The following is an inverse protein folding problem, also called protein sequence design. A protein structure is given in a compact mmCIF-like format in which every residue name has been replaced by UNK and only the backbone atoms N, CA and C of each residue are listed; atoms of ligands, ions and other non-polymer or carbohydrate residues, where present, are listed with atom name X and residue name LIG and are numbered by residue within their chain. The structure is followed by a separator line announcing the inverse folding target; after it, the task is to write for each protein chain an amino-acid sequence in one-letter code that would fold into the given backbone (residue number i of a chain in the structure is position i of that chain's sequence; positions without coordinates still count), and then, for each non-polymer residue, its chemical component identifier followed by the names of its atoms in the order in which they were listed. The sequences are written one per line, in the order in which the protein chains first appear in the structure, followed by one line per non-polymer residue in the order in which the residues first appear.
data_IF_908652152892
#
_entry.id   IF_908652152892
#
_cell.length_a   1.000
_cell.length_b   1.000
_cell.length_c   1.000
_cell.angle_alpha   90.00
_cell.angle_beta   90.00
_cell.angle_gamma   90.00
#
_symmetry.space_group_name_H-M   'P 1'
#
loop_
_entity.id
_entity.type
_entity.pdbx_description
1 polymer ?
#
# COMPACT_ATOMS: atom_id res chain seq x y z
N UNK A 1 7.00 10.06 21.54
CA UNK A 1 7.94 11.68 21.08
C UNK A 1 6.40 12.52 21.41
N UNK A 2 6.26 13.23 22.12
CA UNK A 2 5.01 13.89 22.18
C UNK A 2 5.54 15.06 21.15
N UNK A 3 5.96 15.70 20.50
CA UNK A 3 6.62 16.67 19.63
C UNK A 3 6.65 16.07 18.10
N UNK A 4 6.69 14.47 18.06
CA UNK A 4 6.15 14.09 16.81
C UNK A 4 4.76 13.47 16.75
N UNK A 5 4.27 13.56 18.07
CA UNK A 5 2.41 13.09 18.13
C UNK A 5 1.83 14.76 17.74
N UNK A 6 2.19 15.69 18.03
CA UNK A 6 1.83 17.23 17.35
C UNK A 6 2.14 17.50 16.19
N UNK A 7 3.27 17.03 15.68
CA UNK A 7 3.47 17.24 14.19
C UNK A 7 2.55 16.38 13.37
N UNK A 8 2.68 15.33 13.52
CA UNK A 8 1.43 14.07 13.23
C UNK A 8 0.33 14.88 12.84
N UNK A 9 -0.39 15.44 13.84
CA UNK A 9 -1.86 15.76 13.96
C UNK A 9 -1.69 17.02 13.26
N UNK A 10 -0.98 17.62 13.32
CA UNK A 10 -0.55 19.19 12.34
C UNK A 10 -0.79 18.65 11.07
N UNK A 11 0.02 17.73 10.49
CA UNK A 11 0.25 16.75 9.22
C UNK A 11 -1.03 16.16 8.47
N UNK A 12 -1.91 15.18 9.51
CA UNK A 12 -2.82 15.03 9.48
C UNK A 12 -4.28 15.94 9.28
N UNK A 13 -4.22 16.87 9.62
CA UNK A 13 -5.18 18.06 9.90
C UNK A 13 -4.99 18.77 7.83
N UNK A 14 -3.72 18.79 7.83
CA UNK A 14 -3.53 19.95 6.76
C UNK A 14 -3.64 18.77 5.04
N UNK A 15 -3.09 17.42 5.16
CA UNK A 15 -3.12 17.37 4.36
C UNK A 15 -4.30 15.36 4.05
N UNK A 16 -4.64 15.47 5.32
CA UNK A 16 -5.67 14.10 5.22
C UNK A 16 -7.00 14.28 5.69
N UNK A 17 -7.17 15.67 5.45
CA UNK A 17 -8.72 15.78 6.18
C UNK A 17 -8.92 15.63 8.26
N UNK A 18 -8.25 15.26 8.53
CA UNK A 18 -8.40 14.37 10.09
C UNK A 18 -8.10 15.63 11.21
N UNK A 19 -9.08 15.47 11.88
CA UNK A 19 -8.86 16.81 13.28
C UNK A 19 -8.50 15.44 14.34
N UNK A 20 -7.32 15.67 14.59
CA UNK A 20 -7.68 14.72 15.86
C UNK A 20 -6.50 14.97 17.28
N UNK A 21 -6.89 14.51 18.15
CA UNK A 21 -5.93 14.65 19.54
C UNK A 21 -4.79 13.58 19.40
N UNK A 22 -3.60 14.75 19.32
CA UNK A 22 -1.99 13.71 19.06
C UNK A 22 -2.05 12.21 20.87
N UNK A 23 -2.27 12.61 21.51
CA UNK A 23 -1.90 11.55 22.70
C UNK A 23 -3.22 10.57 22.56
N UNK A 24 -4.69 10.73 22.16
CA UNK A 24 -5.50 10.04 22.31
C UNK A 24 -5.52 8.82 20.91
N UNK A 25 -5.19 9.59 19.92
CA UNK A 25 -5.87 8.97 18.60
C UNK A 25 -4.28 8.60 18.00
N UNK A 26 -3.19 8.77 18.31
CA UNK A 26 -1.96 8.50 17.53
C UNK A 26 -0.78 7.67 18.13
N UNK A 27 -0.90 6.83 17.57
CA UNK A 27 0.17 5.36 18.27
C UNK A 27 1.09 5.26 17.25
N UNK A 28 2.21 5.58 17.83
CA UNK A 28 3.73 5.20 16.86
C UNK A 28 4.05 3.91 16.61
N UNK A 29 4.06 2.98 16.05
CA UNK A 29 4.45 1.89 15.87
C UNK A 29 6.10 1.67 14.91
N UNK A 30 6.68 0.35 14.94
CA UNK A 30 7.60 0.10 14.54
C UNK A 30 7.66 -0.15 12.96
N UNK A 31 7.05 0.93 12.34
CA UNK A 31 7.31 0.67 11.03
C UNK A 31 5.24 0.24 10.99
N UNK A 32 5.20 0.45 9.24
CA UNK A 32 3.57 0.21 8.84
C UNK A 32 3.31 -1.18 8.96
N UNK A 33 4.77 -2.24 9.07
CA UNK A 33 3.72 -3.86 8.56
C UNK A 33 3.36 -4.09 10.20
N UNK A 34 4.24 -3.44 11.48
CA UNK A 34 3.83 -3.79 13.16
C UNK A 34 2.48 -3.00 13.16
N UNK A 35 2.47 -2.03 12.74
CA UNK A 35 0.60 -0.83 12.51
C UNK A 35 -0.18 -1.76 12.08
N UNK A 36 -0.13 -2.44 10.69
CA UNK A 36 -1.09 -3.30 10.52
C UNK A 36 -1.12 -4.45 10.99
N UNK A 37 -0.50 -5.15 11.75
CA UNK A 37 -0.70 -6.03 12.65
C UNK A 37 -1.30 -6.22 13.61
N UNK A 38 -1.08 -4.81 14.71
CA UNK A 38 -2.07 -4.22 15.34
C UNK A 38 -3.56 -3.66 15.29
N UNK A 39 -3.29 -3.48 13.74
CA UNK A 39 -5.03 -3.08 13.83
C UNK A 39 -5.64 -3.99 13.10
N UNK A 40 -5.37 -5.04 12.78
CA UNK A 40 -6.19 -6.59 12.54
C UNK A 40 -6.18 -7.22 13.89
N UNK A 41 -5.13 -7.41 14.96
CA UNK A 41 -5.41 -8.23 16.10
C UNK A 41 -6.61 -7.88 17.52
N UNK A 42 -7.20 -6.95 17.22
CA UNK A 42 -8.04 -6.86 18.39
C UNK A 42 -9.20 -7.49 17.50
N UNK A 43 -9.15 -7.15 16.22
CA UNK A 43 -10.81 -7.60 15.42
C UNK A 43 -10.87 -8.67 14.71
N UNK A 44 -10.15 -9.82 14.83
CA UNK A 44 -10.24 -10.82 14.08
C UNK A 44 -9.36 -11.87 14.62
N UNK A 45 -10.47 -13.03 14.64
CA UNK A 45 -9.79 -14.85 15.71
C UNK A 45 -10.15 -15.35 14.42
N UNK A 46 -10.34 -16.51 15.01
CA UNK A 46 -10.66 -17.68 14.60
C UNK A 46 -11.67 -17.85 13.63
N UNK A 47 -11.33 -17.93 12.15
CA UNK A 47 -12.57 -18.23 11.15
C UNK A 47 -13.55 -16.64 11.10
N UNK A 48 -12.92 -15.79 11.43
CA UNK A 48 -13.39 -14.35 10.96
C UNK A 48 -12.74 -14.10 9.62
N UNK A 49 -14.05 -13.78 9.00
CA UNK A 49 -13.65 -12.91 7.69
C UNK A 49 -12.80 -11.49 7.44
N UNK A 50 -12.14 -11.63 6.44
CA UNK A 50 -11.47 -10.13 6.30
C UNK A 50 -11.36 -9.81 4.63
N UNK A 51 -12.30 -8.95 4.22
CA UNK A 51 -12.17 -8.61 3.18
C UNK A 51 -11.22 -7.94 1.95
N UNK A 52 -10.38 -8.39 1.19
CA UNK A 52 -9.30 -7.56 0.73
C UNK A 52 -9.19 -7.43 -0.55
N UNK A 53 -9.22 -6.34 -1.23
CA UNK A 53 -9.23 -6.11 -2.30
C UNK A 53 -7.57 -6.24 -2.81
N UNK A 54 -7.72 -6.85 -4.45
CA UNK A 54 -6.90 -7.66 -4.73
C UNK A 54 -6.77 -7.39 -6.37
N UNK A 55 -5.10 -7.25 -6.61
CA UNK A 55 -4.12 -8.18 -6.30
C UNK A 55 -3.41 -6.79 -4.98
N UNK A 56 -2.90 -7.37 -3.57
CA UNK A 56 -2.56 -6.43 -2.78
C UNK A 56 -1.59 -6.81 -2.09
N UNK A 57 -1.05 -5.78 -1.35
CA UNK A 57 0.14 -6.32 -0.14
C UNK A 57 0.39 -7.51 0.48
N UNK A 58 1.36 -8.32 0.17
CA UNK A 58 0.95 -9.85 0.74
C UNK A 58 1.17 -10.11 2.07
N UNK A 59 1.43 -9.18 2.97
CA UNK A 59 1.58 -8.92 4.09
C UNK A 59 -0.19 -9.23 4.74
N UNK A 60 -1.11 -8.64 4.06
CA UNK A 60 -2.24 -8.43 4.30
C UNK A 60 -3.30 -9.92 4.44
N UNK A 61 -2.60 -10.60 3.53
CA UNK A 61 -2.85 -12.01 3.36
C UNK A 61 -2.41 -12.92 4.84
N UNK A 62 -1.41 -12.82 5.37
CA UNK A 62 -0.70 -12.83 6.11
C UNK A 62 -1.20 -12.89 7.25
N UNK A 63 -1.34 -11.39 7.56
CA UNK A 63 -1.41 -11.43 8.98
C UNK A 63 -2.87 -11.91 9.39
N UNK A 64 -4.09 -11.39 8.22
CA UNK A 64 -5.36 -12.36 8.87
C UNK A 64 -4.84 -13.74 9.05
N UNK A 65 -4.28 -15.07 8.02
CA UNK A 65 -4.02 -15.84 8.68
C UNK A 65 -3.43 -16.28 9.85
N UNK A 66 -2.22 -15.69 9.89
CA UNK A 66 -1.72 -15.65 11.60
C UNK A 66 -2.21 -15.11 12.53
N UNK A 67 -3.11 -14.62 12.68
CA UNK A 67 -4.48 -14.26 14.00
C UNK A 67 -5.37 -15.09 13.30
N UNK A 68 -5.53 -16.05 12.88
CA UNK A 68 -6.53 -17.33 12.84
C UNK A 68 -7.77 -16.92 11.63
N UNK A 69 -7.83 -15.65 11.05
CA UNK A 69 -8.77 -15.36 10.60
C UNK A 69 -8.34 -15.90 8.78
N UNK A 70 -9.49 -15.69 8.03
CA UNK A 70 -9.73 -16.08 6.57
C UNK A 70 -9.62 -14.57 5.65
N UNK A 71 -8.48 -14.93 5.15
CA UNK A 71 -8.61 -13.31 4.26
C UNK A 71 -9.10 -14.09 2.73
N UNK A 72 -10.15 -13.33 2.21
CA UNK A 72 -11.06 -13.18 1.24
C UNK A 72 -10.47 -12.47 -0.11
N UNK A 73 -10.20 -12.70 -1.11
CA UNK A 73 -9.98 -12.12 -1.97
C UNK A 73 -10.89 -11.14 -3.01
N UNK A 74 -11.32 -9.82 -2.65
CA UNK A 74 -12.26 -9.04 -3.90
C UNK A 74 -11.31 -8.74 -4.55
N UNK A 75 -11.20 -9.40 -6.32
CA UNK A 75 -11.04 -9.50 -7.24
C UNK A 75 -11.11 -7.84 -7.91
N UNK A 76 -9.85 -7.16 -8.44
CA UNK A 76 -10.50 -5.72 -8.54
C UNK A 76 -9.76 -6.41 -10.63
N UNK A 77 -10.58 -5.60 -11.17
CA UNK A 77 -10.54 -5.85 -13.24
C UNK A 77 -8.84 -4.33 -13.27
N UNK A 78 -8.27 -5.07 -14.41
CA UNK A 78 -7.56 -4.26 -14.41
C UNK A 78 -8.10 -3.35 -15.89
N UNK A 79 -9.11 -3.87 -16.52
CA UNK A 79 -9.81 -3.18 -17.50
C UNK A 79 -10.39 -1.96 -16.63
N UNK A 80 -11.07 -1.54 -15.99
CA UNK A 80 -11.49 -0.74 -15.08
C UNK A 80 -10.65 0.11 -14.51
N UNK A 81 -9.05 -0.25 -14.24
CA UNK A 81 -8.15 0.19 -13.32
C UNK A 81 -7.90 0.00 -11.91
N UNK A 82 -8.15 -1.29 -12.08
CA UNK A 82 -8.54 -2.03 -10.43
C UNK A 82 -9.31 -0.90 -9.08
N UNK A 83 -9.97 -0.69 -9.79
CA UNK A 83 -11.14 0.67 -8.76
C UNK A 83 -11.99 -0.61 -8.53
N UNK A 84 -12.63 -0.21 -6.97
CA UNK A 84 -13.37 -0.91 -6.10
C UNK A 84 -14.63 -0.44 -6.64
N UNK A 85 -15.48 -1.61 -6.72
CA UNK A 85 -17.01 -1.56 -6.28
C UNK A 85 -17.99 -1.99 -5.33
N UNK A 86 -19.31 -1.65 -5.11
CA UNK A 86 -19.67 -2.19 -4.25
C UNK A 86 -19.80 -3.68 -5.01
N UNK A 87 -20.53 -3.70 -5.60
CA UNK A 87 -20.97 -5.57 -6.10
C UNK A 87 -19.94 -6.56 -5.73
N UNK A 88 -18.86 -5.80 -5.86
CA UNK A 88 -17.79 -6.88 -5.76
C UNK A 88 -17.95 -7.07 -4.24
N UNK A 89 -17.36 -6.21 -3.01
CA UNK A 89 -17.41 -6.32 -1.88
C UNK A 89 -18.92 -7.61 -1.40
N UNK A 90 -20.04 -7.17 -1.65
CA UNK A 90 -21.34 -7.27 -1.50
C UNK A 90 -21.51 -9.23 -2.19
N UNK A 91 -20.47 -8.94 -3.07
CA UNK A 91 -20.18 -10.79 -3.86
C UNK A 91 -19.87 -11.70 -2.84
N UNK A 92 -18.49 -10.97 -1.65
CA UNK A 92 -17.78 -11.86 -1.02
C UNK A 92 -18.31 -11.47 0.13
N UNK A 93 -19.10 -10.78 0.59
CA UNK A 93 -19.73 -10.55 1.97
C UNK A 93 -20.61 -11.87 2.71
N UNK A 94 -20.25 -12.13 3.90
CA UNK A 94 -21.14 -12.99 4.14
C UNK A 94 -20.87 -12.91 6.17
N UNK A 95 -22.12 -13.12 7.03
CA UNK A 95 -22.06 -13.05 8.25
C UNK A 95 -20.68 -13.24 9.08
N UNK A 96 -19.79 -13.81 9.04
CA UNK A 96 -18.30 -13.81 9.43
C UNK A 96 -17.51 -13.01 8.80
N UNK A 97 -17.66 -12.18 8.21
CA UNK A 97 -17.10 -11.10 8.09
C UNK A 97 -17.26 -9.88 8.80
N UNK A 98 -15.67 -9.42 9.32
CA UNK A 98 -15.29 -8.33 10.38
C UNK A 98 -14.94 -7.21 10.00
N UNK A 99 -14.16 -6.92 8.38
CA UNK A 99 -12.96 -6.30 8.41
C UNK A 99 -13.02 -6.52 6.87
N UNK A 100 -13.00 -5.22 6.68
CA UNK A 100 -12.06 -4.61 4.74
C UNK A 100 -10.74 -3.85 5.28
N UNK A 101 -9.69 -4.74 4.78
CA UNK A 101 -8.37 -4.10 4.55
C UNK A 101 -7.72 -3.92 3.35
N UNK A 102 -7.56 -2.40 3.16
CA UNK A 102 -7.16 -1.61 2.04
C UNK A 102 -6.16 -1.13 1.95
N UNK A 103 -5.20 -1.47 0.86
CA UNK A 103 -4.16 -0.96 0.60
C UNK A 103 -4.16 0.61 -0.09
N UNK A 104 -4.03 1.81 0.37
CA UNK A 104 -4.36 3.16 -0.49
C UNK A 104 -3.38 4.06 -0.67
N UNK A 105 -2.83 5.02 -1.10
CA UNK A 105 -3.00 4.04 -2.48
C UNK A 105 -2.18 2.35 -2.67
N UNK A 106 -2.68 1.76 -3.69
CA UNK A 106 -2.93 0.44 -3.84
C UNK A 106 -0.89 -0.19 -4.39
N UNK A 107 -0.60 -1.11 -3.36
CA UNK A 107 0.52 -1.73 -3.81
C UNK A 107 -0.01 -3.59 -4.53
N UNK A 108 0.08 -3.85 -5.57
CA UNK A 108 1.30 -3.46 -6.21
C UNK A 108 1.13 -2.95 -7.37
N UNK A 109 -0.69 -2.55 -7.69
CA UNK A 109 -1.49 -1.78 -8.77
C UNK A 109 -0.81 -0.19 -9.00
N UNK A 110 -0.34 0.23 -8.06
CA UNK A 110 -0.05 1.73 -7.60
C UNK A 110 -1.34 2.55 -7.94
N UNK A 111 -2.74 2.12 -7.76
CA UNK A 111 -4.21 2.80 -8.08
C UNK A 111 -4.22 3.65 -7.04
N UNK A 112 -4.60 4.61 -7.28
CA UNK A 112 -5.45 5.33 -6.66
C UNK A 112 -6.66 5.63 -6.39
N UNK A 113 -7.72 5.17 -5.82
CA UNK A 113 -8.98 4.15 -5.53
C UNK A 113 -9.84 5.76 -5.98
N UNK A 114 -10.65 5.88 -6.61
CA UNK A 114 -11.33 7.45 -7.06
C UNK A 114 -12.55 7.44 -5.47
N UNK A 115 -13.02 8.70 -5.66
CA UNK A 115 -13.82 9.17 -4.73
C UNK A 115 -15.28 8.03 -4.87
N UNK A 116 -15.53 7.60 -5.99
CA UNK A 116 -16.96 7.07 -6.08
C UNK A 116 -16.70 5.51 -5.71
N UNK A 117 -15.66 4.87 -5.50
CA UNK A 117 -15.09 3.26 -4.91
C UNK A 117 -14.32 3.91 -3.55
N UNK A 118 -14.05 5.18 -2.69
CA UNK A 118 -13.58 4.70 -1.53
C UNK A 118 -15.43 5.42 -0.77
N UNK A 119 -16.13 5.91 -1.93
CA UNK A 119 -17.53 5.96 -1.00
C UNK A 119 -18.45 5.16 -1.24
N UNK A 120 -17.59 3.92 -2.20
CA UNK A 120 -18.70 2.86 -2.20
C UNK A 120 -18.18 1.80 -0.80
N UNK A 121 -17.21 1.67 -0.44
CA UNK A 121 -16.75 1.41 0.50
C UNK A 121 -17.16 1.72 1.58
N UNK A 122 -17.27 3.14 2.10
CA UNK A 122 -17.31 3.41 3.17
C UNK A 122 -19.17 3.23 3.77
N UNK A 123 -19.79 3.27 2.29
CA UNK A 123 -21.29 3.07 2.54
C UNK A 123 -21.10 1.51 2.94
N UNK A 124 -20.73 0.14 2.58
CA UNK A 124 -20.60 -0.78 2.49
C UNK A 124 -20.68 -1.04 4.10
N UNK A 125 -18.75 -0.53 4.48
CA UNK A 125 -18.62 -0.53 6.30
C UNK A 125 -19.47 -0.08 6.65
N UNK A 126 -20.28 0.49 6.36
CA UNK A 126 -21.39 1.63 7.51
C UNK A 126 -22.02 0.59 7.84
N UNK A 127 -22.76 0.44 6.54
CA UNK A 127 -23.76 -1.05 6.68
C UNK A 127 -23.93 -2.02 7.21
N UNK A 128 -22.56 -2.80 7.07
CA UNK A 128 -22.48 -3.97 7.17
C UNK A 128 -21.54 -4.04 8.90
N UNK A 129 -21.64 -2.64 9.53
CA UNK A 129 -21.21 -2.71 10.76
C UNK A 129 -19.53 -2.79 11.15
N UNK A 130 -18.67 -2.85 9.94
CA UNK A 130 -17.44 -3.80 9.94
C UNK A 130 -16.40 -2.36 9.92
N UNK A 131 -15.16 -2.60 10.62
CA UNK A 131 -13.72 -1.99 11.24
C UNK A 131 -13.10 -2.02 9.52
N UNK A 132 -12.70 -0.95 9.17
CA UNK A 132 -12.03 -0.68 7.80
C UNK A 132 -10.45 -0.63 8.29
N UNK A 133 -9.56 -1.42 7.96
CA UNK A 133 -7.93 -1.01 8.05
C UNK A 133 -7.73 -0.59 6.64
N UNK A 134 -6.78 0.49 6.87
CA UNK A 134 -6.60 1.34 5.71
C UNK A 134 -5.08 1.42 5.80
N UNK A 135 -4.33 0.35 4.75
CA UNK A 135 -2.66 0.59 4.93
C UNK A 135 -2.45 1.81 3.54
N UNK A 136 -2.10 3.57 4.19
CA UNK A 136 -1.46 4.17 3.54
C UNK A 136 -0.30 4.82 3.37
N UNK A 137 0.74 3.38 3.37
CA UNK A 137 2.07 3.79 3.23
C UNK A 137 2.63 4.33 1.95
N UNK A 138 1.70 4.66 1.35
CA UNK A 138 1.90 5.19 -0.40
C UNK A 138 1.68 6.64 -0.48
N UNK A 139 1.19 7.22 -0.01
CA UNK A 139 0.16 8.26 0.14
C UNK A 139 0.95 9.46 -0.29
N UNK A 140 2.82 9.47 -0.26
CA UNK A 140 3.23 10.71 -0.36
C UNK A 140 3.44 11.28 -1.53
N UNK A 141 3.54 10.06 -2.71
CA UNK A 141 3.99 10.39 -4.24
C UNK A 141 2.81 9.91 -5.11
N UNK A 142 2.12 10.68 -5.22
CA UNK A 142 0.49 10.91 -5.89
C UNK A 142 0.73 11.58 -7.43
N UNK A 143 1.61 12.24 -7.61
CA UNK A 143 1.84 12.78 -9.32
C UNK A 143 0.93 13.82 -9.96
N UNK A 144 0.19 14.33 -8.28
CA UNK A 144 -1.18 15.28 -8.90
C UNK A 144 -2.33 15.05 -8.59
N UNK A 145 -2.71 13.59 -8.60
CA UNK A 145 -3.68 12.68 -8.26
C UNK A 145 -4.39 13.15 -6.85
N UNK A 146 -5.90 13.25 -6.94
CA UNK A 146 -6.14 13.28 -5.15
C UNK A 146 -6.10 11.89 -4.14
N UNK A 147 -5.49 11.99 -3.46
CA UNK A 147 -5.53 10.93 -2.47
C UNK A 147 -6.41 11.12 -1.21
N UNK A 148 -7.82 10.69 -1.06
CA UNK A 148 -8.59 10.88 -0.29
C UNK A 148 -7.94 9.79 0.48
N UNK A 149 -8.43 10.43 2.16
CA UNK A 149 -8.19 9.40 3.20
C UNK A 149 -9.29 8.66 3.70
N UNK A 150 -10.11 7.40 3.54
CA UNK A 150 -10.80 7.06 3.97
C UNK A 150 -11.94 7.20 5.79
N UNK A 151 -10.78 7.72 6.32
CA UNK A 151 -11.22 8.29 7.38
C UNK A 151 -12.07 9.70 7.54
N UNK A 152 -11.31 10.51 6.40
CA UNK A 152 -11.84 11.46 6.38
C UNK A 152 -13.47 11.64 6.27
N UNK A 153 -14.08 10.68 5.33
CA UNK A 153 -15.48 10.68 4.74
C UNK A 153 -16.42 10.17 5.74
N UNK A 154 -17.53 10.95 6.08
CA UNK A 154 -18.51 10.72 6.54
C UNK A 154 -19.00 9.56 7.41
N UNK A 155 -18.99 9.72 8.64
CA UNK A 155 -19.22 8.44 9.78
C UNK A 155 -18.04 7.27 9.59
N UNK A 156 -16.33 7.99 8.86
CA UNK A 156 -15.74 6.79 8.56
C UNK A 156 -14.73 6.74 9.94
N UNK A 157 -14.20 7.82 10.66
CA UNK A 157 -13.24 7.84 11.59
C UNK A 157 -13.40 6.50 12.61
N UNK A 158 -14.44 6.66 13.10
CA UNK A 158 -14.91 5.77 14.11
C UNK A 158 -14.75 4.44 14.05
N UNK A 159 -14.73 4.19 12.92
CA UNK A 159 -14.76 2.68 12.30
C UNK A 159 -13.68 2.70 11.83
N UNK A 160 -12.52 3.19 11.46
CA UNK A 160 -11.28 3.34 10.61
C UNK A 160 -10.32 3.19 11.14
N UNK A 161 -9.01 2.32 11.18
CA UNK A 161 -7.98 2.18 11.44
C UNK A 161 -6.57 2.81 10.29
N UNK A 162 -5.88 3.97 10.51
CA UNK A 162 -5.41 4.00 9.08
C UNK A 162 -4.00 4.60 9.36
N UNK A 163 -2.64 3.75 9.06
CA UNK A 163 -1.62 3.07 9.06
C UNK A 163 -0.72 3.70 7.94
N UNK A 164 0.04 4.51 8.68
CA UNK A 164 1.13 5.04 7.88
C UNK A 164 2.22 4.83 8.02
N UNK A 165 3.13 5.04 7.10
CA UNK A 165 4.39 4.42 7.17
C UNK A 165 5.55 5.90 6.74
N UNK A 166 6.87 6.22 7.19
CA UNK A 166 7.88 6.86 7.43
C UNK A 166 8.91 6.18 6.32
N UNK A 167 8.41 5.38 5.80
CA UNK A 167 9.51 4.02 5.41
C UNK A 167 9.46 4.56 3.76
N UNK A 168 8.58 4.76 2.94
CA UNK A 168 8.31 5.22 1.40
C UNK A 168 8.31 6.36 1.48
N UNK A 169 7.73 7.43 1.57
CA UNK A 169 7.77 9.20 1.09
C UNK A 169 8.94 9.36 1.78
N UNK A 170 9.14 8.97 3.11
CA UNK A 170 10.17 10.01 3.37
C UNK A 170 12.06 9.00 3.62
N UNK A 171 12.02 7.70 2.64
CA UNK A 171 12.94 7.23 2.86
C UNK A 171 13.50 6.72 4.08
N UNK A 172 12.73 6.55 5.51
CA UNK A 172 13.36 6.19 6.77
C UNK A 172 13.16 4.96 6.74
N UNK A 173 13.02 3.75 6.07
CA UNK A 173 12.88 2.53 5.88
C UNK A 173 13.46 1.68 7.24
N UNK A 174 15.20 1.55 7.27
CA UNK A 174 15.83 1.53 8.59
C UNK A 174 15.39 1.95 9.76
N UNK A 175 14.69 3.09 9.88
CA UNK A 175 14.68 3.91 11.29
C UNK A 175 13.23 3.38 11.90
N UNK A 176 12.45 2.11 11.17
CA UNK A 176 11.43 1.79 11.65
C UNK A 176 10.34 2.43 12.11
N UNK A 177 9.83 3.60 11.64
CA UNK A 177 8.61 3.97 11.97
C UNK A 177 7.69 4.11 11.03
N UNK A 178 6.36 3.95 11.58
CA UNK A 178 5.59 4.07 11.51
C UNK A 178 4.44 4.70 12.75
N UNK A 179 2.86 4.74 12.22
CA UNK A 179 1.91 5.24 13.58
C UNK A 179 0.78 4.92 12.59
N UNK A 180 -0.43 4.68 13.38
CA UNK A 180 -1.90 4.16 13.47
C UNK A 180 -2.83 5.68 13.87
N UNK A 181 -3.70 5.65 13.61
CA UNK A 181 -4.73 6.98 13.41
C UNK A 181 -5.95 6.39 13.72
N UNK A 182 -6.64 6.05 14.72
CA UNK A 182 -8.21 5.98 14.75
C UNK A 182 -8.79 6.81 15.82
N UNK A 183 -9.99 6.45 15.88
CA UNK A 183 -11.18 6.59 17.24
C UNK A 183 -10.60 6.53 18.48
N UNK A 184 -10.88 7.08 19.62
CA UNK A 184 -10.42 6.34 21.27
C UNK A 184 -11.07 5.23 21.57
N UNK A 185 -11.85 4.74 21.05
CA UNK A 185 -12.61 3.50 21.57
C UNK A 185 -12.00 2.27 20.51
N UNK A 186 -11.33 2.72 19.30
CA UNK A 186 -10.40 1.49 18.45
C UNK A 186 -9.14 1.64 19.21
N UNK A 187 -8.72 2.86 19.81
CA UNK A 187 -7.28 2.98 20.17
C UNK A 187 -6.97 2.22 21.70
N UNK A 188 -7.96 2.37 22.36
CA UNK A 188 -8.20 1.67 23.90
C UNK A 188 -8.25 0.16 23.67
N UNK A 189 -8.53 -0.49 22.73
CA UNK A 189 -8.63 -1.72 22.22
C UNK A 189 -7.65 -2.63 21.60
N UNK A 190 -6.93 -1.26 20.87
CA UNK A 190 -5.58 -1.90 20.12
C UNK A 190 -4.22 -1.29 21.00
N UNK A 191 -4.18 -0.38 21.71
CA UNK A 191 -2.64 -0.02 22.67
C UNK A 191 -2.39 -0.88 23.67
N UNK A 192 -3.52 -2.02 24.55
CA UNK A 192 -2.83 -2.79 25.35
C UNK A 192 -2.35 -4.17 24.71
N UNK A 193 -2.62 -4.07 23.67
CA UNK A 193 -2.57 -5.31 22.48
C UNK A 193 -0.70 -5.21 22.23
N UNK A 194 -0.57 -3.69 21.44
CA UNK A 194 0.31 -2.98 20.48
C UNK A 194 1.96 -3.25 22.14
N UNK A 195 1.11 -2.57 23.00
CA UNK A 195 2.51 -2.37 24.49
C UNK A 195 2.46 -3.75 24.70
N UNK A 196 1.83 -4.25 24.60
CA UNK A 196 1.82 -5.65 25.27
C UNK A 196 3.15 -6.88 24.17
N UNK A 197 2.63 -6.76 23.57
CA UNK A 197 3.69 -7.66 22.33
C UNK A 197 5.14 -6.65 21.89
N UNK A 198 4.90 -5.41 21.43
CA UNK A 198 6.67 -5.14 20.72
C UNK A 198 7.11 -4.19 21.73
N UNK A 199 6.12 -3.12 22.73
CA UNK A 199 6.98 -2.12 23.61
C UNK A 199 6.60 -0.87 22.52
N UNK A 200 7.39 -0.20 22.94
CA UNK A 200 8.07 1.60 22.20
C UNK A 200 8.85 1.14 21.17
N UNK A 201 8.49 2.48 20.30
CA UNK A 201 9.22 2.40 19.23
C UNK A 201 10.51 3.16 19.55
N UNK A 202 11.85 3.22 18.71
CA UNK A 202 13.00 3.74 18.85
C UNK A 202 12.47 5.07 19.09
N UNK A 203 13.30 5.92 20.02
CA UNK A 203 13.67 7.19 20.49
C UNK A 203 14.17 7.67 19.03
N UNK A 204 14.98 7.23 18.74
CA UNK A 204 15.85 7.47 17.81
C UNK A 204 15.44 7.98 16.08
N UNK A 205 14.64 6.46 16.09
CA UNK A 205 13.83 6.74 14.78
C UNK A 205 12.73 7.82 14.48
N UNK A 206 12.04 7.92 15.98
CA UNK A 206 10.70 9.02 16.60
C UNK A 206 11.63 10.65 16.26
N UNK A 207 13.06 11.04 16.76
CA UNK A 207 13.63 11.76 16.41
C UNK A 207 13.52 12.05 14.87
N UNK A 208 14.05 10.70 14.17
CA UNK A 208 14.32 10.99 12.71
C UNK A 208 13.18 11.76 11.68
N UNK A 209 12.16 11.17 12.36
CA UNK A 209 10.93 11.20 11.76
C UNK A 209 10.31 12.47 11.69
N UNK A 210 10.48 12.93 13.06
CA UNK A 210 10.28 14.39 13.51
C UNK A 210 11.05 15.74 12.44
N UNK A 211 11.95 15.44 12.42
CA UNK A 211 13.43 16.43 11.47
C UNK A 211 12.53 16.22 9.72
N UNK A 212 12.12 14.93 9.28
CA UNK A 212 11.74 14.51 8.36
C UNK A 212 10.51 15.41 8.00
N UNK A 213 9.62 15.58 9.12
CA UNK A 213 8.60 16.46 9.11
C UNK A 213 8.79 17.96 9.24
N UNK A 214 9.58 18.61 9.40
CA UNK A 214 10.03 19.69 9.48
C UNK A 214 10.49 19.82 8.86
N UNK A 215 11.20 19.31 7.82
CA UNK A 215 12.09 19.40 6.46
C UNK A 215 11.99 18.85 5.68
N UNK A 216 10.68 18.65 4.81
CA UNK A 216 9.68 18.02 3.91
C UNK A 216 10.44 17.87 2.55
N UNK A 217 11.75 19.27 2.46
CA UNK A 217 11.88 19.68 1.35
C UNK A 217 13.00 18.60 0.40
N UNK A 218 13.10 18.02 0.88
CA UNK A 218 14.33 16.23 -0.03
C UNK A 218 13.50 15.83 -0.65
N UNK A 219 11.84 15.63 -0.08
CA UNK A 219 10.99 14.45 -1.07
C UNK A 219 10.48 15.45 -2.22
N UNK A 220 10.72 16.88 -2.09
CA UNK A 220 10.31 17.10 -4.20
C UNK A 220 11.37 16.90 -4.86
N UNK A 221 13.13 16.15 -4.34
CA UNK A 221 13.77 15.66 -5.34
C UNK A 221 13.35 14.36 -5.72
N UNK A 222 13.22 13.29 -4.60
CA UNK A 222 12.14 11.93 -4.57
C UNK A 222 11.29 12.13 -5.33
N UNK A 223 10.10 12.93 -5.51
CA UNK A 223 8.96 12.91 -6.22
C UNK A 223 9.40 13.28 -7.98
N UNK A 224 10.04 14.02 -8.06
CA UNK A 224 11.10 14.58 -9.62
C UNK A 224 11.57 13.53 -10.28
N UNK A 225 12.50 12.78 -9.44
CA UNK A 225 13.12 11.24 -9.65
C UNK A 225 11.97 9.97 -10.17
N UNK A 226 11.03 10.05 -9.25
CA UNK A 226 9.79 9.10 -9.39
C UNK A 226 8.93 9.28 -10.53
N UNK A 227 8.74 11.04 -10.93
CA UNK A 227 7.74 11.26 -12.08
C UNK A 227 8.78 10.70 -13.43
N UNK A 228 9.70 11.01 -13.68
CA UNK A 228 10.82 11.05 -14.66
C UNK A 228 11.04 9.19 -14.69
N UNK A 229 11.24 8.46 -13.56
CA UNK A 229 11.06 7.12 -13.96
C UNK A 229 9.85 5.99 -14.05
N UNK A 230 9.10 6.64 -13.57
CA UNK A 230 7.59 6.26 -14.03
C UNK A 230 7.40 6.63 -15.25
N UNK A 231 7.34 7.41 -15.72
CA UNK A 231 6.98 7.65 -17.43
C UNK A 231 8.26 6.45 -18.31
N UNK A 232 9.22 6.87 -17.84
CA UNK A 232 10.51 6.16 -18.69
C UNK A 232 10.17 4.50 -18.42
N UNK A 233 9.82 4.03 -17.78
CA UNK A 233 9.46 2.66 -17.54
C UNK A 233 8.21 2.38 -18.37
N UNK A 234 6.97 3.03 -18.40
CA UNK A 234 5.88 3.28 -19.38
C UNK A 234 6.41 3.19 -20.96
N UNK A 235 7.34 4.33 -20.93
CA UNK A 235 7.76 4.37 -22.47
C UNK A 235 8.64 3.30 -23.20
N UNK A 236 9.75 2.71 -22.23
CA UNK A 236 10.09 1.79 -22.76
C UNK A 236 9.51 0.02 -22.55
N UNK A 237 8.78 -0.38 -21.78
CA UNK A 237 8.09 -1.35 -21.19
C UNK A 237 7.20 -1.61 -22.08
N UNK A 238 6.26 -0.79 -22.55
CA UNK A 238 5.20 -0.85 -23.53
C UNK A 238 5.53 -0.60 -25.43
N UNK A 239 7.11 -0.60 -25.21
CA UNK A 239 7.39 -1.01 -26.50
C UNK A 239 7.52 -2.64 -26.84
N UNK A 240 7.48 -3.45 -25.79
CA UNK A 240 7.70 -5.08 -25.99
C UNK A 240 6.17 -5.45 -26.69
N UNK A 241 5.93 -6.14 -27.48
CA UNK A 241 4.60 -6.52 -28.11
C UNK A 241 4.23 -7.72 -26.64
N UNK A 242 2.82 -8.12 -26.63
CA UNK A 242 2.36 -8.66 -25.59
C UNK A 242 2.84 -7.90 -24.13
N UNK A 243 3.52 -6.64 -23.48
CA UNK A 243 3.57 -6.25 -22.56
C UNK A 243 3.20 -5.21 -22.24
N UNK A 244 2.35 -5.13 -20.98
CA UNK A 244 1.18 -3.88 -20.48
C UNK A 244 1.41 -3.34 -19.23
N UNK A 245 1.68 -1.98 -19.39
CA UNK A 245 1.80 -1.21 -17.98
C UNK A 245 1.25 0.37 -18.47
N UNK A 246 0.23 0.16 -17.12
CA UNK A 246 -0.17 1.44 -16.96
C UNK A 246 0.92 2.10 -16.31
N UNK A 247 0.46 3.66 -16.90
CA UNK A 247 1.21 4.50 -16.23
C UNK A 247 1.04 4.64 -14.46
N UNK A 248 2.02 4.25 -13.37
CA UNK A 248 1.92 4.15 -12.25
C UNK A 248 1.31 5.77 -11.46
N UNK A 249 0.12 5.08 -11.38
CA UNK A 249 -0.38 6.52 -10.30
C UNK A 249 0.15 7.42 -9.23
N UNK A 250 0.77 6.59 -8.00
CA UNK A 250 1.36 6.83 -7.02
C UNK A 250 3.25 5.83 -6.99
N UNK A 251 3.63 6.62 -5.76
CA UNK A 251 4.57 6.01 -5.14
C UNK A 251 5.78 5.83 -6.61
N UNK A 252 6.53 4.93 -6.21
CA UNK A 252 7.45 4.31 -7.05
C UNK A 252 7.65 2.77 -7.36
N UNK A 253 6.71 2.24 -7.62
CA UNK A 253 6.21 0.83 -8.09
C UNK A 253 5.90 0.87 -9.69
N UNK A 254 6.18 -0.28 -10.38
CA UNK A 254 5.14 -0.64 -11.78
C UNK A 254 4.74 -1.56 -11.61
N UNK A 255 3.50 -2.01 -12.06
CA UNK A 255 2.78 -3.42 -12.50
C UNK A 255 2.87 -3.56 -13.74
N UNK A 256 3.15 -4.56 -14.40
CA UNK A 256 3.68 -5.16 -15.58
C UNK A 256 2.63 -6.77 -16.20
N UNK A 257 1.96 -6.15 -16.78
CA UNK A 257 1.14 -7.37 -17.27
C UNK A 257 2.55 -8.03 -18.15
N UNK A 258 2.53 -9.67 -18.51
CA UNK A 258 3.08 -10.24 -19.54
C UNK A 258 2.53 -11.08 -20.21
N UNK A 259 1.41 -11.35 -19.19
CA UNK A 259 0.47 -12.58 -19.23
C UNK A 259 0.50 -13.14 -21.13
N UNK A 260 0.29 -11.88 -21.83
CA UNK A 260 0.61 -12.95 -23.26
C UNK A 260 1.82 -13.22 -24.02
N UNK A 261 3.34 -12.98 -22.73
CA UNK A 261 4.20 -13.68 -23.00
C UNK A 261 4.26 -15.11 -22.41
N UNK A 262 3.45 -15.51 -21.14
CA UNK A 262 3.58 -16.38 -20.56
C UNK A 262 3.71 -16.33 -19.00
N UNK A 263 4.18 -17.62 -18.33
CA UNK A 263 4.15 -17.38 -17.28
C UNK A 263 4.76 -16.66 -16.53
N UNK A 264 3.96 -15.61 -15.20
CA UNK A 264 5.03 -15.05 -15.14
C UNK A 264 6.38 -15.25 -14.43
N UNK A 265 6.32 -16.28 -13.18
CA UNK A 265 7.34 -17.06 -12.34
C UNK A 265 8.29 -17.44 -13.48
N UNK A 266 7.83 -17.66 -14.64
CA UNK A 266 9.08 -18.10 -15.55
C UNK A 266 9.92 -17.15 -16.28
N UNK A 267 9.08 -15.87 -16.26
CA UNK A 267 9.66 -14.83 -16.85
C UNK A 267 10.32 -14.24 -16.03
N UNK A 268 10.05 -13.89 -14.91
CA UNK A 268 11.02 -13.31 -13.39
C UNK A 268 12.40 -14.12 -13.50
N UNK A 269 12.06 -15.13 -13.16
CA UNK A 269 13.29 -16.40 -13.39
C UNK A 269 14.27 -15.16 -14.66
N UNK A 270 13.56 -15.75 -15.91
CA UNK A 270 14.51 -15.35 -17.25
C UNK A 270 15.37 -14.06 -16.88
N UNK A 271 14.94 -12.83 -16.29
CA UNK A 271 15.10 -11.49 -16.36
C UNK A 271 16.08 -11.75 -15.07
N UNK A 272 16.07 -12.53 -14.41
CA UNK A 272 17.18 -12.44 -13.26
C UNK A 272 18.47 -13.04 -14.21
N UNK A 273 18.97 -13.32 -15.16
CA UNK A 273 19.39 -14.46 -15.62
C UNK A 273 20.18 -13.70 -17.06
N UNK A 274 19.34 -13.00 -17.48
CA UNK A 274 18.76 -12.33 -18.83
C UNK A 274 19.39 -11.24 -18.75
N UNK A 275 18.42 -10.37 -18.20
CA UNK A 275 18.27 -8.76 -17.73
C UNK A 275 19.64 -8.46 -16.54
N UNK A 276 19.90 -9.70 -15.85
CA UNK A 276 20.93 -9.27 -14.23
C UNK A 276 19.82 -8.39 -13.64
N UNK A 277 18.22 -8.32 -13.56
CA UNK A 277 17.12 -7.50 -12.63
C UNK A 277 16.40 -8.42 -12.02
N UNK A 278 16.44 -8.36 -10.55
CA UNK A 278 15.09 -9.08 -10.10
C UNK A 278 13.63 -8.44 -10.31
N UNK A 279 12.93 -9.31 -10.35
CA UNK A 279 11.65 -8.43 -10.12
C UNK A 279 10.67 -9.13 -9.42
N UNK A 280 9.68 -8.73 -8.14
CA UNK A 280 8.68 -9.51 -7.90
C UNK A 280 7.63 -10.31 -8.91
N UNK A 281 7.39 -11.43 -8.84
CA UNK A 281 6.31 -12.35 -9.05
C UNK A 281 4.97 -11.91 -8.68
N UNK A 282 3.84 -11.57 -9.75
CA UNK A 282 2.56 -11.24 -9.21
C UNK A 282 1.86 -12.23 -8.57
N UNK A 283 2.20 -13.39 -8.74
CA UNK A 283 1.90 -14.58 -7.79
C UNK A 283 1.65 -14.62 -6.46
N UNK A 284 2.47 -13.39 -5.49
CA UNK A 284 2.92 -13.35 -4.16
C UNK A 284 2.22 -12.18 -4.05
N UNK A 285 1.12 -11.27 -4.87
CA UNK A 285 0.12 -10.14 -4.61
C UNK A 285 -1.26 -10.90 -4.26
N UNK A 286 -1.45 -12.64 -4.16
CA UNK A 286 -3.03 -13.04 -4.25
C UNK A 286 -3.30 -13.53 -5.42
N UNK A 287 -4.85 -13.43 -6.16
CA UNK A 287 -5.95 -13.65 -6.62
C UNK A 287 -5.75 -12.36 -7.66
N UNK A 288 -5.45 -12.81 -9.22
CA UNK A 288 -5.70 -11.50 -9.66
C UNK A 288 -4.00 -10.78 -9.96
N UNK A 289 -2.90 -11.45 -9.74
CA UNK A 289 -1.36 -11.33 -9.76
C UNK A 289 -0.78 -12.21 -10.20
N UNK A 290 -1.73 -13.28 -10.84
CA UNK A 290 -0.44 -13.98 -12.04
C UNK A 290 -0.33 -13.47 -13.28
N UNK A 291 0.26 -13.93 -13.82
CA UNK A 291 0.91 -13.27 -15.41
C UNK A 291 1.42 -11.79 -15.19
N UNK A 292 1.72 -11.04 -13.97
CA UNK A 292 2.15 -10.04 -13.77
C UNK A 292 3.56 -9.79 -13.03
N UNK A 293 4.17 -8.85 -13.44
CA UNK A 293 5.55 -8.74 -12.43
C UNK A 293 5.21 -6.90 -11.64
N UNK A 294 5.51 -6.92 -10.44
CA UNK A 294 6.00 -5.53 -9.73
C UNK A 294 7.65 -5.20 -9.88
N UNK A 295 7.80 -4.41 -10.53
CA UNK A 295 9.03 -3.31 -10.46
C UNK A 295 8.83 -2.34 -9.33
N UNK A 296 10.08 -2.29 -8.44
CA UNK A 296 10.56 -1.00 -7.72
C UNK A 296 11.84 0.30 -8.53
N UNK A 297 11.13 1.03 -8.71
CA UNK A 297 11.98 2.16 -9.15
C UNK A 297 12.56 2.66 -8.62
N UNK A 298 12.43 2.56 -7.66
CA UNK A 298 12.93 3.73 -6.26
C UNK A 298 14.60 3.52 -5.75
N UNK A 299 14.92 2.07 -6.53
CA UNK A 299 16.03 1.49 -5.73
C UNK A 299 17.49 2.53 -5.60
N UNK A 300 17.59 2.78 -6.59
CA UNK A 300 18.93 3.75 -7.11
C UNK A 300 18.90 5.25 -6.61
N UNK A 301 20.04 6.09 -6.19
CA UNK A 301 19.90 7.70 -6.53
C UNK A 301 19.64 8.00 -8.06
N UNK A 302 20.68 7.18 -8.55
CA UNK A 302 20.93 7.81 -10.05
C UNK A 302 19.75 7.21 -10.94
N UNK A 303 19.16 8.17 -11.63
CA UNK A 303 18.23 7.86 -12.19
C UNK A 303 18.51 6.93 -14.06
N UNK A 304 20.31 7.11 -14.47
CA UNK A 304 20.63 6.38 -15.64
C UNK A 304 20.87 4.80 -15.12
N UNK A 305 20.91 4.38 -13.89
CA UNK A 305 21.19 2.98 -13.56
C UNK A 305 19.87 2.38 -13.66
N UNK A 306 18.71 2.98 -13.38
CA UNK A 306 17.11 2.47 -13.35
C UNK A 306 16.67 3.01 -14.62
N UNK A 307 17.37 3.28 -15.74
CA UNK A 307 16.70 3.53 -17.02
C UNK A 307 17.72 2.41 -18.06
N UNK A 308 18.89 2.37 -17.54
CA UNK A 308 19.86 1.13 -17.87
C UNK A 308 18.91 -0.30 -18.02
N UNK A 309 18.43 -0.37 -16.54
CA UNK A 309 17.98 -1.88 -15.76
C UNK A 309 16.54 -1.89 -17.03
N UNK A 310 15.54 -0.72 -17.14
CA UNK A 310 14.67 -1.01 -18.15
C UNK A 310 14.82 -1.61 -19.33
N UNK A 311 16.24 -0.80 -19.84
CA UNK A 311 16.01 -1.25 -21.25
C UNK A 311 16.58 -2.83 -21.25
N UNK A 312 17.30 -3.25 -20.40
CA UNK A 312 17.78 -4.22 -20.06
C UNK A 312 17.03 -5.32 -19.79
N UNK A 313 15.64 -4.55 -19.58
CA UNK A 313 14.58 -5.89 -18.78
C UNK A 313 14.02 -5.82 -20.69
N UNK A 314 13.76 -4.81 -21.38
CA UNK A 314 12.88 -4.66 -22.62
C UNK A 314 13.66 -5.41 -23.37
N UNK A 315 14.85 -5.59 -23.45
CA UNK A 315 15.83 -6.44 -24.59
C UNK A 315 15.87 -7.93 -24.33
N UNK A 316 15.52 -8.35 -23.12
CA UNK A 316 15.26 -9.86 -22.40
C UNK A 316 14.06 -10.29 -22.69
N UNK A 317 13.11 -9.41 -22.97
CA UNK A 317 11.33 -9.34 -22.72
C UNK A 317 11.20 -9.51 -24.39
N UNK A 318 11.75 -8.59 -25.12
CA UNK A 318 12.25 -8.82 -26.57
C UNK A 318 12.62 -10.37 -27.29
N UNK A 319 12.97 -10.85 -26.21
CA UNK A 319 14.47 -12.09 -26.42
C UNK A 319 13.62 -13.12 -26.42
N UNK A 320 12.21 -12.83 -25.56
CA UNK A 320 11.96 -14.56 -24.29
C UNK A 320 11.47 -14.89 -25.54
N UNK A 321 11.44 -16.86 -25.26
CA UNK A 321 11.10 -17.43 -26.49
C UNK A 321 9.29 -17.21 -25.98
N UNK A 322 8.72 -17.00 -27.14
CA UNK A 322 7.33 -17.11 -27.23
C UNK A 322 7.26 -18.41 -27.10
N UNK A 323 5.77 -19.53 -26.83
CA UNK A 323 5.54 -20.39 -26.76
C UNK A 323 4.05 -21.06 -28.22
#
# INVERSE_FOLDING_TARGET
DPALKAALAKKLKQQNGLTVDPERNILITPGSDSGLYFAILPFVGQGDEVLIPSPSYPNNFLDVKIMGGVPVAVELDAADGYQLSRAQLEAKYTARTRMVLLTHPNNPTTTIYNRASLQALADFVQEHDLILVVDQAFEDYTFGAECLTPAALPGMFERTVTVFSFSKGMGLSGMRVGYIVCSDQIMDSMYANAVGVIGATSTSGQKAALAALEHPEFMQEFARAYEVRRRKAYEILNCVPGVHMALPESGFLGWIDVSELGNSTEIAQYLVTHARVSLNDGVNYGPGGAGHLRIVLGVYKDDQKVIDALERIRDALLAYPRK
#
